data_IF_923815970405
#
_entry.id   IF_923815970405
#
_cell.length_a   1.000
_cell.length_b   1.000
_cell.length_c   1.000
_cell.angle_alpha   90.00
_cell.angle_beta   90.00
_cell.angle_gamma   90.00
#
_symmetry.space_group_name_H-M   'P 1'
#
loop_
_entity.id
_entity.type
_entity.pdbx_description
1 polymer ?
#
# COMPACT_ATOMS: atom_id res chain seq x y z
N UNK A 1 -42.13 8.23 44.89
CA UNK A 1 -41.72 7.13 44.79
C UNK A 1 -40.62 6.88 44.40
N UNK A 2 -39.51 7.05 44.94
CA UNK A 2 -38.71 6.84 45.66
C UNK A 2 -38.75 5.10 45.67
N UNK A 3 -37.87 4.37 45.85
CA UNK A 3 -36.79 3.49 46.13
C UNK A 3 -35.62 3.24 44.97
N UNK A 4 -34.57 3.64 45.56
CA UNK A 4 -33.62 3.08 46.32
C UNK A 4 -32.65 1.73 45.79
N UNK A 5 -31.18 1.77 45.33
CA UNK A 5 -30.52 1.23 45.53
C UNK A 5 -30.12 0.11 45.93
N UNK A 6 -28.65 -1.16 44.76
CA UNK A 6 -28.06 -1.61 45.65
C UNK A 6 -27.15 -2.01 44.34
N UNK A 7 -25.86 -2.21 45.65
CA UNK A 7 -24.63 -1.99 44.49
C UNK A 7 -23.87 -3.13 45.17
N UNK A 8 -23.36 -4.00 43.95
CA UNK A 8 -21.75 -4.93 44.00
C UNK A 8 -22.23 -6.08 44.42
N UNK A 9 -21.07 -7.03 44.60
CA UNK A 9 -19.53 -7.02 44.71
C UNK A 9 -18.63 -7.63 43.24
N UNK A 10 -17.66 -6.94 42.80
CA UNK A 10 -16.23 -7.06 42.65
C UNK A 10 -15.29 -8.20 43.45
N UNK A 11 -14.81 -8.67 42.25
CA UNK A 11 -13.95 -9.79 42.43
C UNK A 11 -12.47 -9.23 42.12
N UNK A 12 -11.94 -9.48 43.30
CA UNK A 12 -10.56 -9.36 43.00
C UNK A 12 -9.66 -10.51 42.58
N UNK A 13 -8.65 -10.47 42.49
CA UNK A 13 -7.75 -11.39 41.83
C UNK A 13 -6.71 -11.49 42.44
N UNK A 14 -6.14 -11.51 43.28
CA UNK A 14 -5.22 -11.44 44.17
C UNK A 14 -3.90 -11.90 43.07
N UNK A 15 -2.80 -10.84 43.72
CA UNK A 15 -1.15 -10.96 43.25
C UNK A 15 -0.49 -12.51 44.08
N UNK A 16 0.16 -13.54 43.03
CA UNK A 16 1.19 -14.04 43.71
C UNK A 16 2.37 -14.64 43.08
N UNK A 17 3.77 -13.95 43.45
CA UNK A 17 4.43 -14.06 42.89
C UNK A 17 5.76 -14.71 44.19
N UNK A 18 6.20 -15.61 43.43
CA UNK A 18 7.63 -16.51 44.45
C UNK A 18 8.00 -15.47 44.73
N UNK A 19 9.04 -15.13 45.41
CA UNK A 19 10.26 -15.06 45.58
C UNK A 19 11.57 -15.82 45.92
N UNK A 20 12.37 -15.96 45.50
CA UNK A 20 13.90 -17.43 46.11
C UNK A 20 15.00 -16.02 45.86
N UNK A 21 15.54 -15.27 46.64
CA UNK A 21 16.62 -15.28 47.25
C UNK A 21 18.03 -14.94 46.57
N UNK A 22 19.09 -14.16 46.91
CA UNK A 22 20.09 -13.68 46.19
C UNK A 22 21.53 -14.25 46.60
N UNK A 23 22.23 -14.33 46.53
CA UNK A 23 24.00 -14.15 46.50
C UNK A 23 24.61 -14.40 45.61
N UNK A 24 25.82 -13.87 45.59
CA UNK A 24 26.89 -12.98 45.78
C UNK A 24 27.95 -12.60 44.82
N UNK A 25 28.83 -11.52 45.52
CA UNK A 25 30.02 -11.05 44.40
C UNK A 25 30.91 -11.85 44.03
N UNK A 26 31.35 -12.14 43.40
CA UNK A 26 33.20 -12.02 42.99
C UNK A 26 33.60 -11.75 41.57
N UNK A 27 34.77 -10.33 41.84
CA UNK A 27 36.03 -11.21 40.85
C UNK A 27 35.41 -10.88 39.37
N UNK A 28 36.68 -10.30 39.16
CA UNK A 28 37.49 -9.56 37.91
C UNK A 28 38.31 -10.96 37.76
N UNK A 29 38.15 -11.37 36.26
CA UNK A 29 39.77 -12.04 35.49
C UNK A 29 39.52 -11.72 34.11
N UNK A 30 40.21 -10.16 33.16
CA UNK A 30 40.84 -10.18 32.02
C UNK A 30 41.53 -11.47 31.76
N UNK A 31 41.29 -12.45 30.74
CA UNK A 31 42.29 -13.08 29.87
C UNK A 31 42.61 -12.51 28.57
N UNK A 32 43.99 -11.72 28.08
CA UNK A 32 44.47 -12.18 26.53
C UNK A 32 44.57 -13.04 26.00
N UNK A 33 44.42 -13.24 24.59
CA UNK A 33 45.27 -14.05 23.97
C UNK A 33 45.58 -13.06 22.73
N UNK A 34 46.75 -13.08 22.61
CA UNK A 34 48.01 -12.87 21.59
C UNK A 34 47.85 -14.18 20.76
N UNK A 35 48.06 -14.01 19.68
CA UNK A 35 48.36 -13.13 18.71
C UNK A 35 48.53 -13.73 16.89
N UNK A 36 49.37 -13.38 16.29
CA UNK A 36 50.13 -13.30 15.18
C UNK A 36 49.52 -12.82 13.36
N UNK A 37 49.64 -11.41 13.35
CA UNK A 37 50.78 -11.06 12.69
C UNK A 37 51.21 -12.22 11.52
N UNK A 38 50.93 -10.91 10.27
CA UNK A 38 50.90 -11.06 8.56
C UNK A 38 50.93 -9.77 8.27
N UNK A 39 52.25 -8.80 8.19
CA UNK A 39 52.85 -7.72 7.43
C UNK A 39 53.11 -8.01 6.03
N UNK A 40 53.14 -6.85 5.19
CA UNK A 40 54.01 -6.53 4.57
C UNK A 40 53.30 -4.86 3.53
N UNK A 41 53.69 -3.92 3.10
CA UNK A 41 54.71 -2.85 3.47
C UNK A 41 54.22 -1.50 3.13
N UNK A 42 54.52 0.04 3.84
CA UNK A 42 54.21 1.45 3.50
C UNK A 42 55.44 1.79 2.27
N UNK A 43 55.05 2.35 1.16
CA UNK A 43 55.58 3.48 0.60
C UNK A 43 54.85 3.99 -0.35
N UNK A 44 54.35 5.58 -0.70
CA UNK A 44 55.42 6.63 -1.19
C UNK A 44 53.98 7.71 -0.39
N UNK A 45 54.65 8.79 0.02
CA UNK A 45 54.63 10.39 0.20
C UNK A 45 55.05 10.56 -1.21
N UNK A 46 54.25 11.72 -1.90
CA UNK A 46 54.38 13.03 -2.07
C UNK A 46 53.99 14.19 -1.98
N UNK A 47 54.80 15.22 -1.12
CA UNK A 47 54.81 16.69 -1.32
C UNK A 47 53.37 17.51 -2.19
N UNK A 48 53.10 18.62 -1.72
CA UNK A 48 52.99 19.97 -2.00
C UNK A 48 53.68 20.73 -2.67
N UNK A 49 53.03 21.70 -3.69
CA UNK A 49 53.57 22.75 -4.33
C UNK A 49 52.33 23.43 -4.56
N UNK A 50 52.39 25.05 -5.14
CA UNK A 50 53.07 26.20 -4.42
C UNK A 50 51.56 26.99 -4.94
N UNK A 51 51.41 28.12 -4.35
CA UNK A 51 50.95 29.72 -4.69
C UNK A 51 51.90 30.30 -5.96
N UNK A 52 50.81 30.77 -6.50
CA UNK A 52 51.64 31.90 -7.22
C UNK A 52 49.58 33.11 -6.69
N UNK A 53 50.37 34.70 -6.83
CA UNK A 53 49.56 35.68 -6.59
C UNK A 53 50.34 36.55 -7.22
N UNK A 54 49.88 37.93 -7.77
CA UNK A 54 49.52 38.99 -8.46
C UNK A 54 49.61 38.93 -10.07
N UNK A 55 48.99 39.65 -10.81
CA UNK A 55 49.26 41.66 -10.53
C UNK A 55 48.43 42.04 -11.22
N UNK A 56 47.46 42.98 -10.70
CA UNK A 56 46.92 43.53 -11.28
C UNK A 56 47.46 44.81 -12.95
N UNK A 57 46.98 45.04 -13.87
CA UNK A 57 46.85 46.47 -14.29
C UNK A 57 45.43 47.00 -14.65
N UNK A 58 45.80 48.40 -14.04
CA UNK A 58 44.65 49.13 -14.84
C UNK A 58 44.59 49.64 -15.88
N UNK A 59 44.18 49.56 -17.00
CA UNK A 59 43.92 50.89 -18.01
C UNK A 59 43.06 51.60 -18.42
N UNK A 60 42.66 52.41 -18.49
CA UNK A 60 41.16 53.45 -19.01
C UNK A 60 40.60 52.78 -20.09
N UNK A 61 39.16 53.23 -20.02
CA UNK A 61 37.96 53.43 -20.80
C UNK A 61 38.27 53.84 -22.37
N UNK A 62 37.73 53.32 -23.47
CA UNK A 62 36.67 54.37 -24.53
C UNK A 62 35.70 53.88 -24.82
N UNK A 63 35.03 54.38 -24.90
CA UNK A 63 33.54 54.45 -25.68
C UNK A 63 33.15 53.83 -27.04
N UNK A 64 32.62 52.51 -27.22
CA UNK A 64 31.78 52.40 -27.98
C UNK A 64 30.71 51.62 -28.16
N UNK A 65 29.99 52.57 -27.62
CA UNK A 65 28.27 51.89 -28.12
C UNK A 65 27.94 51.52 -29.28
N UNK A 66 28.09 49.89 -29.14
CA UNK A 66 27.28 48.71 -29.78
C UNK A 66 25.93 48.73 -29.56
N UNK A 67 25.26 49.42 -29.98
CA UNK A 67 23.85 49.05 -29.24
C UNK A 67 23.91 47.68 -30.15
N UNK A 68 23.40 46.51 -29.08
CA UNK A 68 22.79 45.04 -28.90
C UNK A 68 21.35 45.00 -29.04
N UNK A 69 20.48 45.17 -30.23
CA UNK A 69 19.61 44.98 -29.42
C UNK A 69 19.26 43.80 -29.16
N UNK A 70 18.73 43.18 -27.58
CA UNK A 70 18.33 42.05 -27.31
C UNK A 70 17.61 41.91 -27.75
N UNK A 71 17.09 41.15 -29.46
CA UNK A 71 16.00 40.21 -29.87
C UNK A 71 15.30 39.37 -28.30
N UNK A 72 14.29 39.49 -28.19
CA UNK A 72 14.08 38.75 -27.04
C UNK A 72 13.68 37.48 -27.80
N UNK A 73 14.31 36.55 -27.81
CA UNK A 73 13.78 35.21 -27.70
C UNK A 73 12.91 34.81 -26.93
N UNK A 74 11.38 35.51 -27.05
CA UNK A 74 10.32 34.55 -27.31
C UNK A 74 10.33 33.37 -28.09
N UNK A 75 10.76 32.37 -27.60
CA UNK A 75 11.05 30.90 -28.44
C UNK A 75 11.13 29.76 -27.00
N UNK A 76 10.36 30.01 -26.10
CA UNK A 76 9.52 29.07 -25.93
C UNK A 76 8.01 28.34 -25.69
N UNK A 77 7.91 27.72 -26.89
CA UNK A 77 6.53 27.75 -27.03
C UNK A 77 5.58 27.15 -25.33
N UNK A 78 5.24 28.25 -24.94
CA UNK A 78 5.01 27.95 -23.25
C UNK A 78 3.23 26.84 -23.60
N UNK A 79 3.67 25.80 -23.37
CA UNK A 79 1.98 25.31 -22.81
C UNK A 79 0.82 26.21 -22.57
N UNK A 80 -0.28 26.49 -23.28
CA UNK A 80 -0.82 26.47 -23.15
C UNK A 80 -1.34 26.77 -21.72
N UNK A 81 -1.45 28.10 -20.81
CA UNK A 81 -1.47 28.34 -19.36
C UNK A 81 -3.18 27.65 -18.63
N UNK A 82 -3.99 27.71 -19.69
CA UNK A 82 -5.23 26.30 -19.69
C UNK A 82 -4.79 24.95 -19.36
N UNK A 83 -3.89 24.45 -20.29
CA UNK A 83 -3.78 23.47 -20.39
C UNK A 83 -2.71 23.16 -19.46
N UNK A 84 -1.98 23.81 -18.88
CA UNK A 84 -0.97 23.73 -17.83
C UNK A 84 -1.41 23.58 -16.57
N UNK A 85 -2.93 24.34 -16.34
CA UNK A 85 -3.64 24.04 -14.95
C UNK A 85 -4.52 23.03 -15.04
N UNK A 86 -5.04 22.06 -16.40
CA UNK A 86 -5.97 21.19 -16.22
C UNK A 86 -4.66 20.03 -15.94
N UNK A 87 -3.88 19.96 -17.00
CA UNK A 87 -2.57 18.62 -16.33
C UNK A 87 -2.02 18.29 -15.12
N UNK A 88 -2.43 19.73 -14.70
CA UNK A 88 -1.68 19.74 -12.76
C UNK A 88 -3.05 19.27 -12.21
N UNK A 89 -4.00 19.99 -12.50
CA UNK A 89 -5.61 19.02 -12.04
C UNK A 89 -5.60 17.72 -11.88
N UNK A 90 -5.40 17.12 -13.25
CA UNK A 90 -5.53 16.03 -13.55
C UNK A 90 -4.21 14.84 -12.65
N UNK A 91 -3.38 15.80 -12.92
CA UNK A 91 -1.85 14.81 -12.06
C UNK A 91 -2.80 14.92 -10.38
N UNK A 92 -3.10 15.82 -9.64
CA UNK A 92 -3.56 15.76 -8.51
C UNK A 92 -4.99 14.80 -8.56
N UNK A 93 -5.81 14.84 -9.11
CA UNK A 93 -6.80 13.99 -9.07
C UNK A 93 -6.47 12.46 -8.91
N UNK A 94 -4.91 11.94 -10.15
CA UNK A 94 -4.51 10.57 -10.24
C UNK A 94 -3.56 10.09 -9.10
N UNK A 95 -2.74 11.21 -8.42
CA UNK A 95 -2.31 11.31 -6.80
C UNK A 95 -3.50 11.17 -6.14
N UNK A 96 -4.32 11.71 -5.99
CA UNK A 96 -5.54 11.35 -5.15
C UNK A 96 -6.69 10.39 -5.10
N UNK A 97 -6.22 9.59 -6.06
CA UNK A 97 -7.05 8.19 -6.51
C UNK A 97 -5.71 7.11 -5.62
N UNK A 98 -4.52 7.07 -5.63
CA UNK A 98 -3.64 6.34 -5.16
C UNK A 98 -3.54 5.29 -6.12
N UNK A 99 -3.00 5.40 -6.88
CA UNK A 99 -2.30 4.76 -8.01
C UNK A 99 -2.23 3.31 -7.69
N UNK A 100 -1.72 2.78 -6.87
CA UNK A 100 -1.35 1.63 -6.32
C UNK A 100 -2.80 0.48 -6.33
N UNK A 101 -3.57 1.23 -5.51
CA UNK A 101 -4.42 0.88 -5.38
C UNK A 101 -5.41 0.49 -6.14
N UNK A 102 -5.73 1.96 -7.49
CA UNK A 102 -6.65 1.58 -8.65
C UNK A 102 -5.77 0.43 -9.61
N UNK A 103 -4.67 0.18 -9.59
CA UNK A 103 -3.99 -1.26 -10.74
C UNK A 103 -4.53 -2.34 -9.82
N UNK A 104 -4.41 -2.22 -8.67
CA UNK A 104 -4.74 -3.21 -8.12
C UNK A 104 -5.99 -3.75 -8.36
N UNK A 105 -7.06 -2.83 -8.44
CA UNK A 105 -8.46 -2.96 -8.55
C UNK A 105 -9.20 -3.31 -10.08
N UNK A 106 -7.90 -2.45 -10.51
CA UNK A 106 -8.80 -2.41 -11.89
C UNK A 106 -7.62 -4.48 -12.26
N UNK A 107 -6.75 -4.88 -12.22
CA UNK A 107 -6.08 -6.08 -12.23
C UNK A 107 -6.74 -7.17 -11.90
N UNK A 108 -7.10 -6.86 -10.23
CA UNK A 108 -8.56 -8.22 -9.90
C UNK A 108 -9.70 -8.07 -10.08
N UNK A 109 -10.23 -7.23 -10.63
CA UNK A 109 -11.64 -7.47 -11.59
C UNK A 109 -11.32 -7.73 -12.51
N UNK A 110 -10.41 -7.31 -13.29
CA UNK A 110 -9.93 -7.79 -14.63
C UNK A 110 -9.65 -9.33 -14.70
N UNK A 111 -8.97 -9.97 -13.71
CA UNK A 111 -9.13 -11.22 -13.88
C UNK A 111 -9.81 -12.18 -13.19
N UNK A 112 -11.12 -11.46 -12.23
CA UNK A 112 -12.28 -12.52 -11.95
C UNK A 112 -13.30 -12.65 -13.26
N UNK A 113 -13.16 -11.02 -14.06
CA UNK A 113 -13.94 -11.90 -15.00
C UNK A 113 -13.15 -12.49 -15.95
N UNK A 114 -12.20 -12.22 -16.45
CA UNK A 114 -11.74 -13.43 -17.27
C UNK A 114 -11.52 -14.91 -16.99
N UNK A 115 -11.46 -14.94 -15.81
CA UNK A 115 -11.71 -16.23 -15.46
C UNK A 115 -13.13 -16.61 -15.48
N UNK A 116 -13.85 -16.11 -14.84
CA UNK A 116 -15.24 -16.44 -15.50
C UNK A 116 -15.84 -16.70 -16.80
N UNK A 117 -15.37 -15.90 -17.45
CA UNK A 117 -15.43 -16.26 -19.04
C UNK A 117 -14.92 -17.45 -19.94
N UNK A 118 -13.21 -17.62 -19.23
CA UNK A 118 -13.18 -18.96 -19.63
C UNK A 118 -13.38 -20.05 -18.95
N UNK A 119 -14.17 -20.26 -18.00
CA UNK A 119 -14.94 -21.31 -17.60
C UNK A 119 -16.30 -21.59 -18.37
N UNK A 120 -16.85 -20.43 -18.80
CA UNK A 120 -17.83 -20.05 -19.66
C UNK A 120 -18.02 -19.90 -21.20
N UNK A 121 -16.68 -19.92 -21.75
CA UNK A 121 -16.72 -19.29 -23.14
C UNK A 121 -17.91 -19.19 -24.08
N UNK A 122 -18.90 -20.50 -24.08
CA UNK A 122 -19.61 -20.41 -24.83
C UNK A 122 -20.87 -19.45 -24.41
N UNK A 123 -21.07 -18.51 -23.41
CA UNK A 123 -21.72 -17.30 -22.73
C UNK A 123 -21.20 -15.76 -23.03
N UNK A 124 -19.60 -15.96 -23.67
CA UNK A 124 -19.38 -14.58 -23.93
C UNK A 124 -20.11 -14.03 -24.58
N UNK A 125 -20.77 -12.53 -24.22
CA UNK A 125 -21.43 -11.68 -25.49
C UNK A 125 -20.79 -10.53 -25.48
N UNK A 126 -20.86 -9.56 -26.82
CA UNK A 126 -20.19 -8.21 -26.32
C UNK A 126 -20.90 -7.50 -25.17
N UNK A 127 -22.33 -7.49 -25.02
CA UNK A 127 -22.51 -6.37 -24.16
C UNK A 127 -22.39 -6.95 -22.43
N UNK A 128 -21.53 -8.07 -22.24
CA UNK A 128 -20.40 -7.96 -20.97
C UNK A 128 -19.72 -7.00 -20.91
N UNK A 129 -18.91 -6.46 -22.37
CA UNK A 129 -17.95 -5.57 -22.33
C UNK A 129 -18.15 -4.18 -21.64
N UNK A 130 -19.59 -3.46 -22.03
CA UNK A 130 -19.92 -2.23 -21.23
C UNK A 130 -19.90 -2.86 -19.83
N UNK A 131 -21.33 -3.76 -19.14
CA UNK A 131 -21.45 -4.37 -17.84
C UNK A 131 -20.04 -4.32 -17.51
N UNK A 132 -18.84 -4.86 -18.19
CA UNK A 132 -17.74 -4.84 -17.57
C UNK A 132 -16.77 -3.58 -16.84
N UNK A 133 -17.08 -2.81 -17.74
CA UNK A 133 -16.13 -1.26 -17.97
C UNK A 133 -17.19 -0.55 -17.11
N UNK A 134 -18.06 -0.87 -17.14
CA UNK A 134 -19.26 -0.19 -15.76
C UNK A 134 -18.74 -0.40 -14.58
N UNK A 135 -18.83 -1.83 -14.09
CA UNK A 135 -18.31 -2.07 -12.83
C UNK A 135 -16.90 -1.98 -12.10
N UNK A 136 -16.07 -2.08 -13.14
CA UNK A 136 -15.10 -1.19 -12.84
C UNK A 136 -15.29 0.10 -12.61
N UNK A 137 -15.78 0.70 -13.48
CA UNK A 137 -15.89 2.77 -13.31
C UNK A 137 -16.70 2.82 -11.56
N UNK A 138 -17.46 1.65 -10.83
CA UNK A 138 -17.99 1.69 -9.91
C UNK A 138 -16.70 1.30 -8.96
N UNK A 139 -16.38 0.40 -9.08
CA UNK A 139 -15.28 0.34 -8.08
C UNK A 139 -13.87 1.06 -7.94
N UNK A 140 -13.73 1.55 -9.12
CA UNK A 140 -13.02 3.17 -9.14
C UNK A 140 -13.45 4.20 -8.50
N UNK A 141 -14.89 4.41 -8.54
CA UNK A 141 -15.46 5.26 -7.54
C UNK A 141 -15.42 5.07 -6.04
N UNK A 142 -15.85 3.71 -5.64
CA UNK A 142 -15.51 2.88 -4.53
C UNK A 142 -14.30 3.52 -3.91
N UNK A 143 -12.81 3.04 -4.39
CA UNK A 143 -11.81 3.30 -3.92
C UNK A 143 -11.78 4.82 -4.25
N UNK A 144 -11.82 5.42 -4.85
CA UNK A 144 -11.52 7.23 -4.62
C UNK A 144 -12.43 7.47 -3.77
N UNK A 145 -13.84 7.09 -3.38
CA UNK A 145 -14.25 7.67 -2.19
C UNK A 145 -13.37 6.98 -0.37
N UNK A 146 -13.00 6.05 -0.72
CA UNK A 146 -12.40 5.51 0.55
C UNK A 146 -11.21 5.96 0.67
N UNK A 147 -10.50 6.05 -0.43
CA UNK A 147 -8.92 7.08 -0.46
C UNK A 147 -9.13 8.49 0.24
N UNK A 148 -9.99 8.86 -0.76
CA UNK A 148 -10.65 10.28 -0.52
C UNK A 148 -11.17 11.03 0.75
N UNK A 149 -11.88 10.05 1.25
CA UNK A 149 -12.59 10.45 2.92
C UNK A 149 -11.23 10.59 4.11
N UNK A 150 -10.40 9.16 3.76
CA UNK A 150 -9.06 8.68 4.39
C UNK A 150 -8.21 9.90 4.48
N UNK A 151 -7.89 10.41 3.26
CA UNK A 151 -6.94 11.77 3.16
C UNK A 151 -7.74 12.98 3.76
N UNK A 152 -8.95 13.55 3.57
CA UNK A 152 -9.49 14.66 3.98
C UNK A 152 -9.13 14.45 5.86
N UNK A 153 -9.11 13.54 6.61
CA UNK A 153 -9.44 13.28 8.06
C UNK A 153 -8.00 13.22 8.20
N UNK A 154 -7.04 12.79 7.40
CA UNK A 154 -5.24 12.67 7.72
C UNK A 154 -4.77 14.00 7.88
N UNK A 155 -5.21 14.70 6.56
CA UNK A 155 -4.26 16.06 6.12
C UNK A 155 -3.49 16.44 6.79
N UNK A 156 -3.05 15.98 8.75
CA UNK A 156 -2.10 17.27 9.22
C UNK A 156 -0.76 15.91 9.61
N UNK A 157 -1.74 14.16 9.37
CA UNK A 157 -0.58 13.34 9.40
C UNK A 157 0.07 13.15 7.67
N UNK A 158 -0.84 12.82 7.02
CA UNK A 158 -0.45 13.00 5.70
C UNK A 158 0.58 14.29 5.37
N UNK A 159 0.40 15.20 5.95
CA UNK A 159 1.60 16.24 5.48
C UNK A 159 3.31 15.91 5.97
N UNK A 160 3.06 14.83 7.55
CA UNK A 160 3.87 14.23 7.88
C UNK A 160 4.49 13.28 6.89
N UNK A 161 3.88 12.42 6.80
CA UNK A 161 4.74 11.13 6.19
C UNK A 161 4.47 11.37 4.51
N UNK A 162 3.30 11.85 4.25
CA UNK A 162 2.82 11.79 2.88
C UNK A 162 2.62 13.14 2.16
N UNK A 163 3.64 14.08 2.19
CA UNK A 163 3.48 15.59 1.53
C UNK A 163 3.03 15.69 -0.11
N UNK A 164 3.79 14.60 -0.37
CA UNK A 164 2.92 14.67 -2.18
C UNK A 164 1.62 14.28 -2.24
N UNK A 165 0.78 14.05 -1.42
CA UNK A 165 -0.44 13.64 -1.66
C UNK A 165 -1.62 15.04 -1.69
N UNK A 166 -2.34 14.96 -2.70
CA UNK A 166 -2.86 16.37 -2.98
C UNK A 166 -3.20 17.40 -1.99
N UNK A 167 -4.00 16.53 -1.08
CA UNK A 167 -4.72 17.70 0.20
C UNK A 167 -3.34 18.28 0.94
N UNK A 168 -2.39 16.93 0.91
CA UNK A 168 -1.53 17.23 2.11
C UNK A 168 -0.63 18.33 1.21
N UNK A 169 -0.32 18.43 0.21
CA UNK A 169 0.64 18.88 -0.88
C UNK A 169 -0.51 20.95 -1.19
N UNK A 170 -1.37 20.79 -1.07
CA UNK A 170 -2.43 22.00 -1.22
C UNK A 170 -2.60 22.45 -2.55
N UNK A 171 -2.27 21.15 -3.33
CA UNK A 171 -2.59 21.24 -4.99
C UNK A 171 -3.86 20.63 -4.87
N UNK A 172 -4.78 20.43 -4.17
CA UNK A 172 -6.22 19.99 -3.82
C UNK A 172 -6.79 20.80 -2.43
N UNK A 173 -7.71 21.73 -2.58
CA UNK A 173 -8.63 22.29 -1.28
C UNK A 173 -9.52 21.09 -1.03
N UNK A 174 -9.53 21.71 0.81
CA UNK A 174 -10.58 20.69 1.42
C UNK A 174 -11.90 20.51 0.97
N UNK A 175 -12.11 21.69 0.47
CA UNK A 175 -13.50 21.88 -0.53
C UNK A 175 -13.73 21.15 -1.66
N UNK A 176 -12.70 21.07 -2.34
CA UNK A 176 -12.90 20.29 -4.46
C UNK A 176 -12.48 18.58 -3.76
N UNK A 177 -12.06 18.61 -2.27
CA UNK A 177 -11.52 17.22 -2.24
C UNK A 177 -12.69 16.35 -1.78
N UNK A 178 -13.53 17.31 -1.06
CA UNK A 178 -15.04 16.86 -0.46
C UNK A 178 -16.07 16.99 -1.77
N UNK A 179 -16.27 17.88 -2.50
CA UNK A 179 -16.76 17.94 -4.06
C UNK A 179 -16.59 15.96 -4.86
N UNK A 180 -15.62 16.01 -4.79
CA UNK A 180 -14.73 14.47 -5.40
C UNK A 180 -14.96 13.71 -4.57
N UNK A 181 -15.26 13.60 -3.36
CA UNK A 181 -15.47 12.42 -2.30
C UNK A 181 -17.43 11.83 -2.72
N UNK A 182 -17.98 12.84 -2.42
CA UNK A 182 -19.12 13.05 -2.53
C UNK A 182 -19.51 12.36 -4.29
N UNK A 183 -19.34 13.01 -5.59
CA UNK A 183 -19.02 12.70 -6.38
C UNK A 183 -18.99 10.81 -6.72
N UNK A 184 -18.09 10.86 -6.44
CA UNK A 184 -17.61 9.27 -6.57
C UNK A 184 -18.56 8.28 -5.25
N UNK A 185 -19.25 8.74 -3.95
CA UNK A 185 -20.25 8.33 -3.61
C UNK A 185 -21.22 7.76 -4.51
N UNK A 186 -21.91 8.77 -5.00
CA UNK A 186 -22.97 9.27 -6.00
C UNK A 186 -22.62 8.40 -7.18
N UNK A 187 -21.68 9.00 -7.73
CA UNK A 187 -21.45 7.89 -9.18
C UNK A 187 -21.79 6.44 -9.22
N UNK A 188 -20.77 6.40 -7.92
CA UNK A 188 -20.63 4.20 -8.13
C UNK A 188 -21.66 3.56 -7.48
N UNK A 189 -22.51 4.66 -6.58
CA UNK A 189 -24.37 3.96 -6.43
C UNK A 189 -25.05 3.79 -7.40
N UNK A 190 -25.11 5.37 -7.76
CA UNK A 190 -25.69 5.27 -9.36
C UNK A 190 -25.52 4.24 -10.33
N UNK A 191 -24.13 3.53 -10.75
CA UNK A 191 -23.81 3.01 -11.07
C UNK A 191 -24.13 1.31 -10.81
N UNK A 192 -23.88 1.09 -9.46
CA UNK A 192 -24.20 -0.26 -9.21
C UNK A 192 -25.70 -0.05 -8.98
N UNK A 193 -26.51 0.72 -8.73
CA UNK A 193 -28.03 0.65 -8.67
C UNK A 193 -28.38 -0.02 -9.86
N UNK A 194 -28.23 0.90 -11.03
CA UNK A 194 -28.76 0.43 -12.25
C UNK A 194 -28.02 -0.48 -12.85
N UNK A 195 -27.17 -1.14 -12.42
CA UNK A 195 -26.83 -2.10 -13.87
C UNK A 195 -26.67 -3.62 -13.00
N UNK A 196 -26.47 -3.47 -11.78
CA UNK A 196 -25.72 -4.79 -10.80
C UNK A 196 -27.20 -5.47 -9.92
N UNK A 197 -28.31 -4.47 -9.92
CA UNK A 197 -29.25 -5.38 -9.29
C UNK A 197 -28.67 -4.78 -7.44
N UNK A 198 -29.60 -5.23 -6.72
CA UNK A 198 -30.08 -4.86 -5.10
C UNK A 198 -28.86 -5.53 -4.37
N UNK A 199 -28.61 -6.35 -4.81
CA UNK A 199 -27.40 -7.45 -3.73
C UNK A 199 -26.19 -6.76 -4.41
N UNK A 200 -25.69 -6.37 -5.35
CA UNK A 200 -24.67 -6.08 -5.07
C UNK A 200 -24.15 -4.26 -4.98
N UNK A 201 -25.20 -3.87 -5.08
CA UNK A 201 -25.71 -2.61 -4.30
C UNK A 201 -25.65 -2.78 -2.64
N UNK A 202 -25.95 -3.16 -2.34
CA UNK A 202 -25.68 -3.32 -0.93
C UNK A 202 -24.15 -3.98 -0.58
N UNK A 203 -23.29 -4.83 -1.08
CA UNK A 203 -22.43 -5.09 -0.74
C UNK A 203 -21.34 -3.70 -1.23
N UNK A 204 -21.56 -3.21 -2.28
CA UNK A 204 -21.23 -1.85 -2.63
C UNK A 204 -21.15 -0.88 -1.25
N UNK A 205 -22.31 -0.77 -0.67
CA UNK A 205 -22.83 0.58 -0.20
C UNK A 205 -22.28 -0.48 1.56
N UNK A 206 -21.92 -1.74 1.79
CA UNK A 206 -21.29 -1.78 2.72
C UNK A 206 -19.67 -1.86 2.76
N UNK A 207 -18.77 -1.94 1.34
CA UNK A 207 -17.89 -1.29 1.19
C UNK A 207 -17.35 0.42 1.77
N UNK A 208 -18.41 1.18 1.14
CA UNK A 208 -18.50 2.36 1.56
C UNK A 208 -18.57 2.43 2.79
N UNK A 209 -19.62 2.20 3.60
CA UNK A 209 -19.72 2.07 5.02
C UNK A 209 -18.71 1.98 5.89
N UNK A 210 -18.05 0.89 5.80
CA UNK A 210 -16.86 0.35 6.18
C UNK A 210 -15.68 1.19 5.62
N UNK A 211 -15.11 1.54 4.67
CA UNK A 211 -14.12 2.88 4.55
C UNK A 211 -14.73 4.28 5.41
N UNK A 212 -16.25 4.62 5.33
CA UNK A 212 -16.45 5.51 6.31
C UNK A 212 -16.11 5.52 8.12
N UNK A 213 -16.72 4.30 8.74
CA UNK A 213 -16.81 3.96 9.59
C UNK A 213 -14.88 3.96 10.36
N UNK A 214 -13.69 3.34 9.00
CA UNK A 214 -12.57 3.05 9.12
C UNK A 214 -12.15 4.61 9.28
N UNK A 215 -12.49 5.80 8.77
CA UNK A 215 -12.05 6.82 8.81
C UNK A 215 -12.64 8.13 9.63
N UNK A 216 -13.60 8.23 9.66
CA UNK A 216 -14.48 9.10 10.37
C UNK A 216 -14.81 9.02 11.57
N UNK A 217 -14.50 10.01 12.74
CA UNK A 217 -14.89 9.69 13.87
C UNK A 217 -16.65 10.18 14.05
N UNK A 218 -17.26 9.41 15.38
CA UNK A 218 -16.68 9.28 16.46
C UNK A 218 -15.81 8.01 16.64
N UNK A 219 -16.00 6.59 15.67
CA UNK A 219 -15.55 5.95 15.56
C UNK A 219 -14.05 5.37 15.05
N UNK A 220 -13.70 6.02 13.89
CA UNK A 220 -12.70 5.91 13.06
C UNK A 220 -11.47 4.55 13.77
N UNK A 221 -12.13 3.97 13.06
CA UNK A 221 -11.67 2.27 13.35
C UNK A 221 -10.12 1.98 13.31
N UNK A 222 -9.54 3.20 12.35
CA UNK A 222 -8.23 2.73 11.99
C UNK A 222 -6.96 2.63 12.96
N UNK A 223 -7.45 3.69 14.33
CA UNK A 223 -6.89 3.34 15.54
C UNK A 223 -6.79 2.46 16.22
N UNK A 224 -7.84 1.35 16.10
CA UNK A 224 -7.97 -0.35 16.41
C UNK A 224 -7.11 -1.24 15.16
N UNK A 225 -5.91 -1.41 15.43
CA UNK A 225 -5.02 -2.39 14.85
C UNK A 225 -5.76 -3.56 13.83
N UNK A 226 -6.45 -4.26 15.10
CA UNK A 226 -7.32 -5.46 14.52
C UNK A 226 -8.28 -5.29 13.68
N UNK A 227 -9.31 -3.89 14.30
CA UNK A 227 -10.23 -3.53 13.57
C UNK A 227 -9.93 -3.08 11.66
N UNK A 228 -8.99 -2.18 11.85
CA UNK A 228 -8.30 -1.54 10.76
C UNK A 228 -8.08 -2.64 10.10
N UNK A 229 -7.00 -3.90 10.11
CA UNK A 229 -6.67 -5.06 9.82
C UNK A 229 -7.92 -5.87 9.17
N UNK A 230 -9.13 -5.94 9.93
CA UNK A 230 -9.96 -7.06 9.40
C UNK A 230 -11.29 -5.77 8.52
N UNK A 231 -10.89 -4.52 8.61
CA UNK A 231 -12.04 -3.89 7.21
C UNK A 231 -11.28 -3.83 5.73
N UNK A 232 -9.65 -3.85 6.00
CA UNK A 232 -9.03 -3.87 4.64
C UNK A 232 -8.87 -5.24 3.90
N UNK A 233 -8.92 -6.36 4.80
CA UNK A 233 -9.18 -7.33 4.81
C UNK A 233 -10.51 -7.90 4.03
N UNK A 234 -11.51 -7.66 4.39
CA UNK A 234 -12.90 -7.57 4.21
C UNK A 234 -12.90 -7.02 2.93
N UNK A 235 -12.54 -5.50 3.00
CA UNK A 235 -13.09 -4.82 1.76
C UNK A 235 -12.30 -4.80 0.41
N UNK A 236 -10.75 -5.38 0.85
CA UNK A 236 -9.84 -5.42 -0.67
C UNK A 236 -9.73 -6.86 -0.89
N UNK A 237 -9.80 -7.51 -0.11
CA UNK A 237 -9.45 -9.38 -0.15
C UNK A 237 -11.27 -10.07 -0.49
N UNK A 238 -12.15 -9.87 0.41
CA UNK A 238 -13.40 -10.78 0.27
C UNK A 238 -14.07 -9.79 -0.57
N UNK A 239 -14.27 -8.36 -0.27
CA UNK A 239 -15.90 -8.10 -1.06
C UNK A 239 -15.68 -8.03 -2.31
N UNK A 240 -14.33 -7.76 -2.94
CA UNK A 240 -13.83 -7.28 -4.52
C UNK A 240 -13.88 -8.54 -4.95
N UNK A 241 -13.02 -9.84 -4.31
CA UNK A 241 -13.28 -10.60 -5.15
C UNK A 241 -14.96 -11.24 -5.08
N UNK A 242 -15.55 -11.68 -4.58
CA UNK A 242 -16.93 -12.28 -4.05
C UNK A 242 -17.75 -11.35 -5.15
N UNK A 243 -17.97 -9.73 -4.88
CA UNK A 243 -18.19 -9.07 -5.51
C UNK A 243 -18.65 -8.77 -7.36
N UNK A 244 -17.14 -8.81 -7.90
CA UNK A 244 -16.83 -9.09 -8.87
C UNK A 244 -17.34 -10.38 -9.50
N UNK A 245 -17.00 -11.62 -9.63
CA UNK A 245 -17.38 -12.58 -9.47
C UNK A 245 -18.89 -13.32 -9.86
N UNK A 246 -19.64 -12.99 -8.55
CA UNK A 246 -20.95 -12.53 -8.32
C UNK A 246 -21.75 -11.95 -9.51
N UNK A 247 -21.14 -10.59 -9.68
CA UNK A 247 -21.72 -9.89 -10.63
C UNK A 247 -21.46 -10.70 -12.49
N UNK A 248 -20.49 -10.82 -12.12
CA UNK A 248 -19.84 -11.54 -13.66
C UNK A 248 -21.18 -12.53 -13.93
N UNK A 249 -20.71 -13.86 -12.82
CA UNK A 249 -21.79 -14.90 -12.98
C UNK A 249 -23.18 -14.42 -13.60
N UNK A 250 -23.68 -13.73 -12.66
CA UNK A 250 -25.09 -12.96 -13.15
C UNK A 250 -25.56 -12.44 -14.15
N UNK A 251 -23.88 -11.66 -15.06
CA UNK A 251 -24.56 -11.37 -16.25
C UNK A 251 -23.95 -12.13 -17.11
N UNK A 252 -23.49 -13.59 -16.86
CA UNK A 252 -23.24 -14.48 -17.74
C UNK A 252 -25.28 -15.00 -17.86
N UNK A 253 -26.16 -14.99 -16.94
CA UNK A 253 -27.49 -15.46 -16.63
C UNK A 253 -27.53 -16.69 -15.78
N UNK A 254 -26.13 -17.01 -15.14
CA UNK A 254 -26.16 -18.40 -14.04
C UNK A 254 -26.38 -17.70 -12.87
N UNK A 255 -26.03 -18.80 -11.87
CA UNK A 255 -26.71 -18.73 -10.52
C UNK A 255 -24.96 -18.60 -9.80
N UNK A 256 -24.80 -17.56 -8.79
CA UNK A 256 -23.56 -17.98 -8.01
C UNK A 256 -23.17 -19.26 -7.58
N UNK A 257 -22.07 -19.55 -7.75
CA UNK A 257 -21.60 -21.06 -7.71
C UNK A 257 -20.30 -20.55 -7.35
N UNK A 258 -19.09 -21.05 -6.22
CA UNK A 258 -18.10 -21.18 -6.01
C UNK A 258 -17.26 -21.77 -6.97
N UNK A 259 -16.24 -20.96 -7.83
CA UNK A 259 -14.94 -22.43 -8.40
C UNK A 259 -14.27 -22.41 -7.54
N UNK A 260 -13.08 -23.52 -6.92
CA UNK A 260 -12.28 -23.60 -6.18
C UNK A 260 -11.18 -22.53 -6.74
N UNK A 261 -10.86 -22.21 -8.23
CA UNK A 261 -9.89 -20.92 -8.55
C UNK A 261 -10.21 -20.07 -7.93
N UNK A 262 -11.77 -19.62 -7.73
CA UNK A 262 -11.82 -18.47 -7.40
C UNK A 262 -11.83 -18.49 -5.64
N UNK A 263 -12.22 -19.19 -5.18
CA UNK A 263 -12.40 -19.91 -3.72
C UNK A 263 -10.54 -19.34 -3.37
N UNK A 264 -9.68 -19.81 -4.06
CA UNK A 264 -8.53 -19.75 -3.93
C UNK A 264 -8.13 -18.60 -4.02
N UNK A 265 -8.24 -18.27 -5.30
CA UNK A 265 -7.59 -16.55 -4.61
C UNK A 265 -8.20 -15.70 -3.66
N UNK A 266 -9.96 -15.57 -4.03
CA UNK A 266 -10.60 -15.23 -2.63
C UNK A 266 -9.75 -14.96 -1.36
N UNK A 267 -9.61 -16.63 -0.91
CA UNK A 267 -9.32 -16.68 0.68
C UNK A 267 -7.14 -15.87 0.11
N UNK A 268 -6.77 -16.32 -0.58
CA UNK A 268 -5.12 -16.10 -1.07
C UNK A 268 -4.97 -14.35 -0.41
N UNK A 269 -5.94 -13.92 -1.81
CA UNK A 269 -5.79 -12.37 -1.74
C UNK A 269 -6.72 -11.36 -0.50
N UNK A 270 -6.83 -12.40 0.18
CA UNK A 270 -7.33 -12.00 1.88
C UNK A 270 -6.30 -11.93 2.78
N UNK A 271 -5.91 -13.44 2.91
CA UNK A 271 -4.72 -12.90 3.81
C UNK A 271 -3.64 -11.73 3.02
N UNK A 272 -3.37 -12.03 1.89
CA UNK A 272 -2.56 -10.65 1.10
C UNK A 272 -2.98 -9.07 1.71
N UNK A 273 -4.24 -9.15 1.53
CA UNK A 273 -4.81 -7.73 1.79
C UNK A 273 -4.52 -7.53 3.66
N UNK A 274 -4.57 -8.61 4.46
CA UNK A 274 -3.99 -8.72 5.83
C UNK A 274 -2.58 -8.05 5.35
N UNK A 275 -1.43 -8.17 4.84
CA UNK A 275 -0.12 -8.84 5.17
C UNK A 275 0.07 -7.11 4.57
N UNK A 276 -0.74 -6.33 3.58
CA UNK A 276 -0.75 -5.27 3.20
C UNK A 276 -1.04 -3.93 4.54
N UNK A 277 -2.30 -4.86 5.16
CA UNK A 277 -2.70 -4.05 6.25
C UNK A 277 -1.64 -3.60 7.55
N UNK A 278 -1.21 -5.39 7.61
CA UNK A 278 0.01 -4.94 8.87
C UNK A 278 1.64 -3.47 8.05
N UNK A 279 1.68 -4.34 7.04
CA UNK A 279 2.77 -3.50 6.24
C UNK A 279 2.31 -1.99 5.88
N UNK A 280 1.13 -1.51 5.55
CA UNK A 280 1.19 -0.39 5.06
C UNK A 280 2.01 0.99 5.87
N UNK A 281 1.88 0.73 7.26
CA UNK A 281 2.42 1.56 8.06
C UNK A 281 4.10 1.86 8.09
N UNK A 282 4.86 1.16 7.38
CA UNK A 282 6.40 0.98 7.61
C UNK A 282 6.50 2.00 7.04
N UNK A 283 6.06 2.71 6.19
CA UNK A 283 6.75 3.62 5.35
C UNK A 283 7.00 4.97 5.90
N UNK A 284 6.07 5.32 6.95
CA UNK A 284 5.61 6.37 8.26
C UNK A 284 6.55 6.07 9.60
N UNK A 285 6.65 4.97 9.61
CA UNK A 285 7.28 4.43 11.47
C UNK A 285 8.04 6.04 11.72
N UNK A 286 9.01 6.39 10.63
CA UNK A 286 9.88 8.11 10.76
C UNK A 286 9.13 8.87 11.03
N UNK A 287 8.36 8.90 10.25
CA UNK A 287 7.48 10.34 10.58
C UNK A 287 6.34 10.49 12.02
N UNK A 288 5.97 9.29 12.21
CA UNK A 288 5.11 8.77 13.35
C UNK A 288 6.06 8.75 14.52
N UNK A 289 7.36 8.22 14.80
CA UNK A 289 8.26 8.22 15.67
C UNK A 289 8.68 9.95 15.92
N UNK A 290 8.52 10.64 15.19
CA UNK A 290 9.15 12.13 14.84
C UNK A 290 7.53 13.23 15.72
N UNK A 291 6.30 12.89 15.29
CA UNK A 291 4.99 13.28 15.89
C UNK A 291 4.70 12.36 16.90
N UNK A 292 5.21 11.74 17.61
CA UNK A 292 4.69 10.66 18.55
C UNK A 292 3.43 10.16 18.60
N UNK A 293 3.35 10.01 16.81
CA UNK A 293 2.58 9.00 16.80
C UNK A 293 2.11 7.51 16.83
N UNK A 294 1.62 6.53 17.70
CA UNK A 294 1.38 4.93 18.60
C UNK A 294 0.52 4.46 17.44
N UNK A 295 1.62 3.82 16.57
CA UNK A 295 0.87 2.76 15.18
C UNK A 295 2.05 1.27 15.97
N UNK A 296 1.09 0.46 15.29
CA UNK A 296 2.27 -1.16 15.47
C UNK A 296 3.40 -1.03 15.07
N UNK A 297 3.61 -0.72 14.48
CA UNK A 297 4.51 -0.17 13.35
C UNK A 297 6.10 0.14 14.39
N UNK A 298 5.19 1.51 14.90
CA UNK A 298 6.28 2.34 16.19
C UNK A 298 6.46 1.63 16.97
N UNK A 299 5.56 0.37 18.00
CA UNK A 299 5.82 -0.50 18.89
C UNK A 299 6.54 -1.39 18.62
N UNK A 300 6.16 -2.16 17.77
CA UNK A 300 6.80 -3.62 17.64
C UNK A 300 8.17 -3.39 16.61
N UNK A 301 8.48 -2.32 16.19
CA UNK A 301 9.54 -1.75 15.78
C UNK A 301 9.80 -2.31 13.94
N UNK A 302 10.12 -1.49 12.88
CA UNK A 302 10.15 -1.96 11.70
C UNK A 302 10.62 -3.84 11.28
N UNK A 303 11.48 -3.94 11.68
CA UNK A 303 12.09 -5.42 11.77
C UNK A 303 10.47 -6.21 11.81
N UNK A 304 10.34 -6.39 13.03
CA UNK A 304 9.46 -7.30 13.55
C UNK A 304 8.18 -7.07 12.50
N UNK A 305 7.62 -5.95 11.98
CA UNK A 305 6.43 -5.83 11.19
C UNK A 305 7.05 -6.35 9.76
N UNK A 306 7.86 -5.97 9.12
CA UNK A 306 8.50 -6.72 7.99
C UNK A 306 8.60 -8.20 7.76
N UNK A 307 9.32 -8.53 8.99
CA UNK A 307 9.45 -10.55 9.62
C UNK A 307 7.76 -10.66 8.95
N UNK A 308 6.88 -10.26 10.18
CA UNK A 308 5.54 -10.57 10.00
C UNK A 308 5.01 -10.72 8.90
N UNK A 309 4.70 -9.50 8.14
CA UNK A 309 4.20 -9.13 6.84
C UNK A 309 4.81 -10.73 6.30
N UNK A 310 6.40 -10.72 5.52
CA UNK A 310 7.11 -11.73 4.55
C UNK A 310 6.65 -12.94 5.33
N UNK A 311 6.81 -13.32 6.99
CA UNK A 311 6.35 -14.65 7.29
C UNK A 311 4.85 -14.99 7.02
N UNK A 312 3.85 -14.62 7.26
CA UNK A 312 2.48 -14.56 6.46
C UNK A 312 2.40 -14.16 5.26
N UNK A 313 2.96 -13.97 4.37
CA UNK A 313 2.40 -14.15 2.97
C UNK A 313 3.77 -15.44 2.04
N UNK A 314 4.40 -15.78 2.46
CA UNK A 314 5.38 -16.71 2.72
C UNK A 314 4.50 -18.20 2.96
N UNK A 315 4.18 -18.44 4.09
CA UNK A 315 3.30 -19.36 4.43
C UNK A 315 2.02 -19.31 3.36
N UNK A 316 1.25 -18.17 2.55
CA UNK A 316 0.30 -17.99 1.75
C UNK A 316 0.79 -18.74 0.61
N UNK A 317 1.87 -18.33 0.05
CA UNK A 317 2.69 -18.86 -1.16
C UNK A 317 3.12 -20.55 -1.06
N UNK A 318 3.30 -21.03 0.37
CA UNK A 318 3.43 -22.77 0.84
C UNK A 318 2.39 -23.03 0.61
N UNK A 319 1.29 -22.49 0.58
CA UNK A 319 -0.17 -23.02 1.03
C UNK A 319 -1.11 -22.86 -0.98
N UNK A 320 -0.40 -22.17 -1.55
CA UNK A 320 -0.84 -22.53 -2.66
C UNK A 320 -0.04 -23.38 -3.56
N UNK A 321 1.49 -23.59 -3.47
CA UNK A 321 1.92 -24.73 -3.82
C UNK A 321 1.25 -26.37 -3.74
N UNK A 322 1.06 -25.75 -1.73
CA UNK A 322 0.43 -27.25 -1.29
C UNK A 322 -1.12 -27.47 -2.16
N UNK A 323 -1.57 -26.85 -2.39
CA UNK A 323 -3.07 -26.95 -2.84
C UNK A 323 -3.10 -27.18 -4.53
N UNK A 324 -1.53 -26.80 -4.90
CA UNK A 324 -1.43 -27.08 -6.43
C UNK A 324 -0.83 -29.03 -6.70
N UNK A 325 -0.60 -29.28 -5.62
CA UNK A 325 0.35 -30.57 -5.60
C UNK A 325 -1.27 -31.47 -4.63
N UNK A 326 -2.01 -31.03 -4.32
CA UNK A 326 -3.52 -31.86 -3.48
C UNK A 326 -4.67 -31.32 -4.53
N UNK A 327 -4.58 -30.74 -5.59
CA UNK A 327 -6.07 -30.65 -6.37
C UNK A 327 -5.39 -30.24 -7.77
N UNK A 328 -4.47 -31.69 -8.57
CA UNK A 328 -3.55 -31.47 -9.69
C UNK A 328 -4.84 -31.02 -10.92
N UNK A 329 -6.33 -31.86 -10.58
CA UNK A 329 -7.23 -31.39 -11.60
C UNK A 329 -7.79 -30.40 -11.71
N UNK A 330 -7.95 -29.32 -10.70
CA UNK A 330 -8.36 -28.05 -10.86
C UNK A 330 -7.25 -26.95 -10.95
N UNK A 331 -6.29 -27.30 -10.60
CA UNK A 331 -4.81 -26.24 -10.98
C UNK A 331 -3.81 -26.84 -11.71
N UNK A 332 -3.25 -25.89 -12.73
CA UNK A 332 -2.50 -26.43 -13.33
C UNK A 332 -1.03 -25.83 -12.77
N UNK A 333 -0.69 -27.22 -11.98
CA UNK A 333 0.71 -27.21 -11.50
C UNK A 333 1.76 -27.05 -12.15
N UNK A 334 2.19 -27.01 -13.37
CA UNK A 334 3.08 -26.87 -14.25
C UNK A 334 3.40 -25.15 -14.53
N UNK A 335 2.29 -24.24 -14.21
CA UNK A 335 2.31 -23.29 -13.90
C UNK A 335 2.29 -22.48 -12.29
N UNK A 336 1.44 -23.28 -11.65
CA UNK A 336 1.27 -22.42 -10.31
C UNK A 336 2.51 -22.86 -9.26
N UNK A 337 2.71 -24.32 -9.54
CA UNK A 337 3.73 -24.95 -8.56
C UNK A 337 5.43 -23.39 -8.61
N UNK A 338 5.79 -23.71 -10.47
CA UNK A 338 7.28 -22.66 -10.38
C UNK A 338 7.15 -21.07 -10.29
N UNK A 339 5.32 -20.70 -10.49
CA UNK A 339 4.95 -19.10 -10.49
C UNK A 339 5.24 -19.10 -8.94
N UNK A 340 4.51 -19.55 -8.19
CA UNK A 340 4.82 -19.22 -6.66
C UNK A 340 6.09 -19.86 -6.16
N UNK A 341 6.84 -20.56 -6.49
CA UNK A 341 8.28 -20.76 -5.70
C UNK A 341 8.43 -19.96 -6.30
N UNK A 342 8.63 -19.02 -7.49
CA UNK A 342 9.44 -17.52 -7.63
C UNK A 342 9.15 -16.86 -6.89
N UNK A 343 8.04 -16.32 -7.10
CA UNK A 343 7.52 -14.84 -5.72
C UNK A 343 7.91 -15.29 -4.57
N UNK A 344 7.60 -16.42 -3.98
CA UNK A 344 8.29 -16.64 -2.81
C UNK A 344 9.54 -16.81 -2.50
N UNK A 345 10.62 -16.93 -3.28
CA UNK A 345 11.89 -16.58 -3.36
C UNK A 345 12.27 -15.18 -3.42
N UNK A 346 11.51 -14.68 -4.54
CA UNK A 346 11.93 -13.12 -4.61
C UNK A 346 11.38 -12.16 -3.16
N UNK A 347 10.11 -12.68 -3.14
CA UNK A 347 9.98 -12.34 -1.21
C UNK A 347 10.89 -12.52 -0.22
N UNK A 348 11.47 -13.81 -0.03
CA UNK A 348 12.59 -14.01 0.55
C UNK A 348 14.11 -12.83 0.18
N UNK A 349 13.96 -12.99 -0.94
CA UNK A 349 15.53 -12.07 -1.60
C UNK A 349 15.31 -10.29 -0.91
N UNK A 350 13.87 -10.09 -1.25
CA UNK A 350 13.61 -8.44 -0.55
C UNK A 350 13.56 -8.49 0.80
N UNK A 351 13.25 -9.49 1.05
CA UNK A 351 13.24 -9.41 2.51
C UNK A 351 14.35 -9.20 3.46
N UNK A 352 15.35 -9.73 2.63
CA UNK A 352 16.83 -9.89 3.05
C UNK A 352 18.00 -8.97 2.95
N UNK A 353 17.46 -8.34 1.57
CA UNK A 353 17.95 -6.85 1.07
C UNK A 353 17.40 -5.86 2.27
N UNK A 354 16.07 -5.85 2.60
CA UNK A 354 15.77 -4.61 3.82
C UNK A 354 16.34 -5.03 5.26
N UNK A 355 16.44 -6.22 5.51
CA UNK A 355 17.66 -6.54 6.59
C UNK A 355 19.18 -5.73 6.21
N UNK A 356 19.69 -6.13 5.69
CA UNK A 356 20.69 -5.43 4.48
C UNK A 356 21.64 -4.40 4.89
N UNK A 357 20.07 -3.50 4.16
CA UNK A 357 19.87 -2.69 4.58
C UNK A 357 19.88 -1.38 5.33
N UNK A 358 19.44 -2.04 6.65
CA UNK A 358 19.37 -1.73 7.74
C UNK A 358 17.93 -0.61 8.13
N UNK A 359 16.68 -1.28 7.29
CA UNK A 359 15.42 -0.41 7.48
C UNK A 359 15.71 0.96 7.23
N UNK A 360 16.55 1.37 6.59
CA UNK A 360 16.31 2.88 5.83
C UNK A 360 14.81 2.91 5.20
N UNK A 361 14.66 4.64 5.39
CA UNK A 361 13.49 5.04 4.68
C UNK A 361 13.10 4.43 3.29
N UNK A 362 14.48 4.62 2.41
CA UNK A 362 13.91 3.96 0.78
C UNK A 362 14.20 2.63 0.89
N UNK A 363 14.76 2.15 2.05
CA UNK A 363 14.73 0.34 1.58
C UNK A 363 12.97 -0.11 1.87
N UNK A 364 13.01 0.38 3.01
CA UNK A 364 11.68 0.60 3.60
C UNK A 364 10.51 0.42 2.46
N UNK A 365 10.40 1.74 2.17
CA UNK A 365 9.25 2.47 1.21
C UNK A 365 9.76 1.49 -0.50
N UNK A 366 10.91 0.72 -0.74
CA UNK A 366 10.99 -0.38 -1.79
C UNK A 366 10.72 -1.77 -1.59
N UNK A 367 10.60 -1.79 -0.15
CA UNK A 367 10.19 -3.03 0.10
C UNK A 367 8.28 -3.13 0.20
N UNK A 368 8.24 -2.05 0.32
CA UNK A 368 6.53 -1.68 0.60
C UNK A 368 6.32 -1.76 -0.57
N UNK A 369 6.96 -1.24 -1.54
CA UNK A 369 6.33 -1.11 -3.18
C UNK A 369 6.57 -2.32 -3.51
N UNK A 370 7.11 -3.29 -3.09
CA UNK A 370 7.83 -4.78 -3.81
C UNK A 370 6.47 -5.21 -3.49
N UNK A 371 6.18 -5.42 -1.87
CA UNK A 371 4.36 -6.03 -1.84
C UNK A 371 3.42 -5.67 -2.40
N UNK A 372 3.49 -4.48 -3.15
CA UNK A 372 2.45 -4.54 -3.95
C UNK A 372 2.39 -4.74 -5.40
N UNK A 373 3.84 -5.12 -5.92
CA UNK A 373 3.97 -5.68 -7.29
C UNK A 373 3.87 -7.01 -6.97
N UNK A 374 3.85 -7.99 -6.05
CA UNK A 374 4.10 -9.34 -5.63
C UNK A 374 2.15 -9.63 -5.72
N UNK A 375 1.41 -8.55 -5.25
CA UNK A 375 -0.07 -8.27 -5.02
C UNK A 375 -0.23 -8.36 -6.87
N UNK A 376 0.07 -7.07 -7.60
CA UNK A 376 -0.42 -7.48 -8.65
C UNK A 376 0.17 -8.52 -9.54
N UNK A 377 1.04 -9.57 -9.72
CA UNK A 377 1.40 -10.39 -10.51
C UNK A 377 0.41 -11.52 -9.78
N UNK A 378 -0.30 -11.70 -8.42
CA UNK A 378 -0.56 -12.66 -8.36
C UNK A 378 -2.41 -12.74 -9.19
N UNK A 379 -2.55 -11.85 -9.55
CA UNK A 379 -4.10 -11.23 -10.23
C UNK A 379 -3.70 -11.68 -11.46
N UNK A 380 -2.87 -11.26 -12.01
CA UNK A 380 -2.23 -11.31 -13.73
C UNK A 380 -1.85 -12.98 -13.82
N UNK A 381 -1.45 -13.90 -13.03
CA UNK A 381 -1.06 -15.24 -12.68
C UNK A 381 -2.87 -15.65 -12.87
N UNK A 382 -3.53 -15.57 -11.66
CA UNK A 382 -4.85 -16.10 -11.67
C UNK A 382 -5.41 -16.94 -12.66
N UNK A 383 -6.04 -15.88 -13.35
CA UNK A 383 -7.09 -16.87 -14.72
C UNK A 383 -5.93 -17.43 -15.26
N UNK A 384 -5.09 -17.82 -15.24
CA UNK A 384 -4.23 -19.43 -15.88
C UNK A 384 -4.11 -20.25 -15.31
N UNK A 385 -4.57 -20.24 -13.51
CA UNK A 385 -3.72 -21.17 -12.58
C UNK A 385 -5.14 -22.32 -12.77
#
# INVERSE_FOLDING_TARGET
>A
MELSISQSPCVRFSSLAPRFLAASHHHRSSVHLAGKFISLPRDVSFTSLSTSRMRSKFVSTNYRKISIQACSQVGAAGTDPVLDRITRFQNACWRFLRPHTIRGTALGSTALVARALIENTHLIKWSLVLKALSGLLALICGNGYIVGINQIYDIGIDKVNKPYLPIAAGDLSVQSAWLLVIFFAIAGLLVVGFNFGPFITSLYSLGLFLGTIYSVPPLRMKRFPIAAFLIIATVRGFLLNFGVYHATRAALGLPFQWSAPVAFITSFVTLFALVIAITKDLPDVEGDRKFQISTLATKLGVRNIAFLGSGLLLVNYVSAISLAFYMPQVFRGSLMIPAHLILASCLIFQTWVLEKANYTKEAISGYYRFIWNLFYAEYLLFPFL
#
